data_IF_788596926564
#
_entry.id   IF_788596926564
#
_cell.length_a   1.000
_cell.length_b   1.000
_cell.length_c   1.000
_cell.angle_alpha   90.00
_cell.angle_beta   90.00
_cell.angle_gamma   90.00
#
_symmetry.space_group_name_H-M   'P 1'
#
loop_
_entity.id
_entity.type
_entity.pdbx_description
1 polymer ?
#
# COMPACT_ATOMS: atom_id res chain seq x y z
N UNK A 1 2.24 -24.82 5.56
CA UNK A 1 1.28 -25.75 3.96
C UNK A 1 -0.02 -24.67 3.95
N UNK A 2 -1.03 -23.97 4.95
CA UNK A 2 -2.17 -23.47 5.11
C UNK A 2 -1.85 -22.54 4.39
N UNK A 3 -0.79 -21.60 3.86
CA UNK A 3 -1.27 -20.11 2.98
C UNK A 3 -0.64 -20.58 1.66
N UNK A 4 0.01 -21.42 0.82
CA UNK A 4 -0.16 -21.89 -0.09
C UNK A 4 -1.42 -22.09 -0.66
N UNK A 5 -2.38 -23.04 0.35
CA UNK A 5 -3.43 -23.55 -0.43
C UNK A 5 -4.70 -22.22 -0.29
N UNK A 6 -4.68 -21.61 0.45
CA UNK A 6 -5.43 -20.15 0.62
C UNK A 6 -5.64 -19.19 -1.11
N UNK A 7 -3.80 -19.10 -1.30
CA UNK A 7 -3.79 -17.84 -2.02
C UNK A 7 -4.29 -18.80 -3.52
N UNK A 8 -3.49 -20.64 -3.75
CA UNK A 8 -3.95 -21.04 -4.60
C UNK A 8 -5.58 -20.67 -5.48
N UNK A 9 -6.11 -21.23 -4.23
CA UNK A 9 -7.22 -21.38 -4.43
C UNK A 9 -8.21 -20.24 -5.01
N UNK A 10 -7.86 -19.17 -4.06
CA UNK A 10 -8.31 -17.85 -4.62
C UNK A 10 -8.26 -17.07 -6.08
N UNK A 11 -6.54 -17.52 -6.34
CA UNK A 11 -6.01 -17.73 -7.57
C UNK A 11 -6.92 -18.41 -8.79
N UNK A 12 -7.07 -19.33 -8.69
CA UNK A 12 -7.84 -20.52 -9.56
C UNK A 12 -9.16 -20.60 -9.33
N UNK A 13 -9.86 -19.61 -8.20
CA UNK A 13 -11.10 -19.24 -8.13
C UNK A 13 -11.71 -17.92 -9.03
N UNK A 14 -10.12 -16.71 -9.29
CA UNK A 14 -10.25 -15.61 -9.96
C UNK A 14 -11.30 -15.71 -11.33
N UNK A 15 -12.04 -14.91 -11.65
CA UNK A 15 -12.79 -15.19 -12.56
C UNK A 15 -12.21 -14.97 -13.62
N UNK A 16 -11.99 -15.14 -15.07
CA UNK A 16 -11.35 -14.72 -16.31
C UNK A 16 -11.24 -13.39 -16.47
N UNK A 17 -12.17 -12.49 -15.67
CA UNK A 17 -11.74 -11.14 -16.00
C UNK A 17 -10.66 -10.56 -14.43
N UNK A 18 -10.86 -11.54 -14.01
CA UNK A 18 -9.65 -10.65 -12.92
C UNK A 18 -8.27 -11.32 -13.22
N UNK A 19 -8.04 -12.29 -13.89
CA UNK A 19 -6.83 -12.41 -14.49
C UNK A 19 -6.39 -12.00 -16.11
N UNK A 20 -6.91 -11.30 -16.97
CA UNK A 20 -6.99 -10.59 -17.55
C UNK A 20 -6.51 -8.90 -17.38
N UNK A 21 -7.43 -8.35 -16.42
CA UNK A 21 -6.95 -7.50 -15.45
C UNK A 21 -5.64 -7.05 -14.58
N UNK A 22 -5.19 -8.40 -14.03
CA UNK A 22 -3.49 -8.77 -13.54
C UNK A 22 -2.87 -8.22 -14.76
N UNK A 23 -3.04 -8.93 -16.16
CA UNK A 23 -2.28 -8.64 -17.32
C UNK A 23 -2.06 -7.36 -17.93
N UNK A 24 -3.02 -6.57 -17.78
CA UNK A 24 -3.68 -5.29 -18.72
C UNK A 24 -3.36 -4.31 -17.71
N UNK A 25 -3.69 -3.98 -16.37
CA UNK A 25 -3.21 -3.23 -15.62
C UNK A 25 -2.00 -3.03 -14.90
N UNK A 26 -1.35 -1.75 -14.50
CA UNK A 26 -0.25 -1.32 -13.89
C UNK A 26 -0.08 -0.99 -13.01
N UNK A 27 -1.00 -0.57 -12.15
CA UNK A 27 -1.34 0.42 -10.59
C UNK A 27 -2.12 -0.57 -10.30
N UNK A 28 -1.56 -1.26 -8.50
CA UNK A 28 -2.23 -1.85 -7.74
C UNK A 28 -2.15 -1.16 -6.54
N UNK A 29 -2.56 -1.60 -5.38
CA UNK A 29 -2.65 -1.06 -4.07
C UNK A 29 -2.47 -2.57 -3.32
N UNK A 30 -2.01 -2.47 -2.50
CA UNK A 30 -1.54 -3.52 -0.90
C UNK A 30 -1.58 -3.34 0.27
N UNK A 31 -2.29 -3.74 0.95
CA UNK A 31 -2.68 -3.35 2.40
C UNK A 31 -2.96 -4.82 3.15
N UNK A 32 -2.46 -4.70 4.49
CA UNK A 32 -2.51 -5.59 5.51
C UNK A 32 -3.41 -5.48 6.50
N UNK A 33 -5.02 -5.93 6.95
CA UNK A 33 -5.55 -6.05 8.26
C UNK A 33 -5.76 -7.16 8.70
N UNK A 34 -5.80 -6.79 10.37
CA UNK A 34 -5.13 -7.59 10.98
C UNK A 34 -6.83 -8.06 12.27
N UNK A 35 -7.66 -6.88 12.04
CA UNK A 35 -9.06 -6.88 12.80
C UNK A 35 -9.67 -7.75 12.32
N UNK A 36 -9.95 -8.41 11.36
CA UNK A 36 -11.00 -9.64 10.26
C UNK A 36 -9.89 -11.20 10.02
N UNK A 37 -8.97 -11.50 10.91
CA UNK A 37 -8.27 -12.34 10.76
C UNK A 37 -8.54 -13.28 11.89
N UNK A 38 -8.67 -14.52 11.14
CA UNK A 38 -9.32 -16.06 12.23
C UNK A 38 -7.56 -16.42 13.16
N UNK A 39 -7.76 -16.58 14.11
CA UNK A 39 -6.63 -16.59 15.50
C UNK A 39 -5.49 -17.42 15.08
N UNK A 40 -5.36 -18.14 13.99
CA UNK A 40 -3.87 -18.89 13.21
C UNK A 40 -3.60 -17.84 12.24
N UNK A 41 -3.89 -16.80 11.91
CA UNK A 41 -3.47 -15.69 11.18
C UNK A 41 -3.18 -14.32 11.96
N UNK A 42 -1.76 -13.80 11.30
CA UNK A 42 -1.83 -12.62 11.92
C UNK A 42 -2.14 -11.11 11.09
N UNK A 43 -2.97 -11.79 9.57
CA UNK A 43 -2.85 -10.78 8.88
C UNK A 43 -3.84 -11.24 7.88
N UNK A 44 -4.65 -10.67 7.57
CA UNK A 44 -5.45 -10.66 5.90
C UNK A 44 -4.60 -9.96 4.91
N UNK A 45 -3.44 -10.18 3.92
CA UNK A 45 -2.87 -8.92 3.29
C UNK A 45 -4.00 -8.99 1.81
N UNK A 46 -4.38 -7.81 1.01
CA UNK A 46 -5.47 -7.88 0.19
C UNK A 46 -4.36 -7.05 -1.01
N UNK A 47 -4.64 -7.71 -2.22
CA UNK A 47 -4.08 -7.34 -3.62
C UNK A 47 -4.94 -6.49 -4.48
N UNK A 48 -5.07 -4.94 -4.29
CA UNK A 48 -6.48 -4.25 -5.18
C UNK A 48 -5.89 -3.66 -6.10
N UNK A 49 -6.99 -4.03 -7.42
CA UNK A 49 -7.03 -3.16 -8.57
C UNK A 49 -7.23 -1.89 -8.89
N UNK A 50 -6.90 -1.02 -9.82
CA UNK A 50 -7.83 0.08 -10.49
C UNK A 50 -7.97 -0.20 -11.29
N UNK A 51 -9.35 -0.23 -11.98
CA UNK A 51 -10.24 -0.54 -12.87
C UNK A 51 -10.69 0.74 -13.82
N UNK A 52 -9.98 1.49 -13.35
CA UNK A 52 -9.79 3.12 -14.21
C UNK A 52 -10.78 4.03 -13.38
N UNK A 53 -9.92 4.44 -12.02
CA UNK A 53 -10.55 5.53 -11.87
C UNK A 53 -10.50 6.68 -12.18
N UNK A 54 -11.50 7.53 -11.81
CA UNK A 54 -11.52 9.25 -12.82
C UNK A 54 -11.31 10.36 -11.80
N UNK A 55 -11.37 11.20 -11.80
CA UNK A 55 -11.91 12.46 -10.92
C UNK A 55 -13.04 12.34 -10.04
N UNK A 56 -13.87 11.79 -10.55
CA UNK A 56 -15.17 11.70 -10.02
C UNK A 56 -15.97 10.45 -10.05
N UNK A 57 -15.23 9.28 -10.05
CA UNK A 57 -15.20 7.67 -9.87
C UNK A 57 -14.30 6.79 -9.56
N UNK A 58 -14.40 6.52 -8.23
CA UNK A 58 -13.29 5.42 -8.17
C UNK A 58 -13.96 4.00 -8.19
N UNK A 59 -12.72 3.23 -8.79
CA UNK A 59 -12.64 1.77 -9.20
C UNK A 59 -12.05 0.77 -8.68
N UNK A 60 -11.74 0.81 -7.38
CA UNK A 60 -11.03 -0.18 -7.04
C UNK A 60 -11.53 -1.20 -6.13
N UNK A 61 -10.97 -2.04 -6.73
CA UNK A 61 -11.77 -3.59 -6.26
C UNK A 61 -10.85 -4.50 -5.65
N UNK A 62 -10.82 -5.70 -4.82
CA UNK A 62 -9.56 -6.49 -4.12
C UNK A 62 -9.89 -7.65 -5.14
N UNK A 63 -8.63 -8.14 -6.10
CA UNK A 63 -8.39 -9.27 -7.00
C UNK A 63 -7.77 -10.37 -6.46
N UNK A 64 -6.41 -10.11 -5.01
CA UNK A 64 -6.15 -11.17 -4.31
C UNK A 64 -6.79 -10.54 -2.85
N UNK A 65 -6.75 -11.94 -2.31
CA UNK A 65 -6.45 -12.40 -0.63
C UNK A 65 -5.71 -13.31 -0.27
N UNK A 66 -4.66 -12.81 0.42
CA UNK A 66 -3.77 -14.04 1.68
C UNK A 66 -3.68 -13.75 2.95
N UNK A 67 -4.07 -15.36 3.17
CA UNK A 67 -4.09 -14.90 5.37
C UNK A 67 -2.38 -15.47 5.49
N UNK A 68 -1.79 -14.77 5.71
CA UNK A 68 -0.25 -14.85 6.14
C UNK A 68 -0.07 -15.25 8.08
N UNK A 69 0.55 -15.66 8.07
CA UNK A 69 0.73 -16.64 9.74
C UNK A 69 1.73 -15.41 10.16
N UNK A 70 2.15 -14.95 9.81
CA UNK A 70 3.07 -13.25 10.08
C UNK A 70 3.79 -11.99 9.17
N UNK A 71 4.39 -11.23 9.24
CA UNK A 71 4.83 -10.09 8.52
C UNK A 71 6.40 -10.39 8.17
N UNK A 72 6.97 -11.70 8.23
CA UNK A 72 8.66 -11.66 7.82
C UNK A 72 8.63 -11.16 6.46
N UNK A 73 9.69 -10.69 6.03
CA UNK A 73 10.03 -10.49 4.34
C UNK A 73 10.16 -12.18 3.78
N UNK A 74 10.48 -13.07 4.55
CA UNK A 74 10.42 -14.72 3.88
C UNK A 74 9.05 -15.14 3.61
N UNK A 75 7.70 -14.46 4.42
CA UNK A 75 6.62 -14.72 4.51
C UNK A 75 6.02 -13.97 3.13
N UNK A 76 5.99 -12.58 3.08
CA UNK A 76 5.50 -11.72 1.71
C UNK A 76 6.46 -12.04 0.48
N UNK A 77 7.93 -13.02 0.43
CA UNK A 77 8.95 -13.27 -0.82
C UNK A 77 8.49 -14.43 -1.33
N UNK A 78 7.70 -15.49 -0.27
CA UNK A 78 6.81 -16.64 -0.49
C UNK A 78 5.48 -16.13 -1.58
N UNK A 79 4.85 -15.15 -0.56
CA UNK A 79 3.62 -15.22 -1.31
C UNK A 79 3.71 -14.14 -2.42
N UNK A 80 4.27 -13.53 -2.83
CA UNK A 80 4.38 -12.81 -4.23
C UNK A 80 5.33 -13.94 -5.09
N UNK A 81 5.79 -14.78 -4.81
CA UNK A 81 6.37 -15.63 -5.87
C UNK A 81 5.50 -16.64 -6.00
N UNK A 82 4.40 -17.34 -5.48
CA UNK A 82 3.35 -17.94 -5.46
C UNK A 82 2.21 -17.08 -6.46
N UNK A 83 1.84 -15.81 -6.41
CA UNK A 83 1.18 -14.90 -7.23
C UNK A 83 1.87 -14.80 -8.24
N UNK A 84 3.17 -14.76 -8.58
CA UNK A 84 3.95 -14.65 -9.94
C UNK A 84 4.36 -15.31 -10.75
N UNK A 85 3.90 -16.84 -10.29
CA UNK A 85 4.36 -18.18 -10.53
C UNK A 85 2.66 -18.82 -11.20
N UNK A 86 2.08 -18.21 -10.51
CA UNK A 86 0.28 -19.04 -10.97
C UNK A 86 -0.18 -17.86 -11.92
N UNK A 87 -0.15 -16.62 -11.93
CA UNK A 87 -1.05 -15.82 -13.17
C UNK A 87 0.46 -15.14 -14.13
N UNK A 88 1.70 -15.33 -14.08
CA UNK A 88 2.60 -14.54 -14.63
C UNK A 88 2.03 -12.73 -14.06
N UNK A 89 1.37 -12.39 -13.01
CA UNK A 89 1.11 -10.74 -13.05
C UNK A 89 2.75 -10.20 -12.48
N UNK A 90 2.70 -8.98 -13.53
CA UNK A 90 4.35 -8.13 -13.51
C UNK A 90 3.72 -6.63 -13.31
N UNK A 91 3.35 -6.47 -12.24
CA UNK A 91 2.90 -4.96 -11.57
C UNK A 91 4.04 -3.82 -12.32
N UNK A 92 3.66 -2.60 -12.68
CA UNK A 92 4.57 -1.56 -13.32
C UNK A 92 4.64 -0.47 -11.41
N UNK A 93 3.49 -0.13 -11.15
CA UNK A 93 3.43 0.28 -9.83
C UNK A 93 2.80 -0.29 -8.68
N UNK A 94 2.95 -0.51 -7.63
CA UNK A 94 2.16 -0.49 -6.58
C UNK A 94 2.60 0.32 -5.62
N UNK A 95 1.14 0.34 -4.99
CA UNK A 95 1.05 1.73 -3.39
C UNK A 95 0.86 0.56 -2.57
N UNK A 96 2.01 0.97 -1.34
CA UNK A 96 1.93 -0.16 -0.25
C UNK A 96 1.84 0.80 1.09
N UNK A 97 1.50 0.31 2.17
CA UNK A 97 2.34 0.71 3.73
C UNK A 97 3.86 0.64 3.41
N UNK A 98 4.44 1.38 4.30
CA UNK A 98 5.57 1.72 4.40
C UNK A 98 6.23 0.21 5.51
N UNK A 99 5.67 -0.78 5.23
CA UNK A 99 6.64 -1.93 6.15
C UNK A 99 7.58 -2.47 4.86
N UNK A 100 8.93 -2.29 6.06
CA UNK A 100 10.27 -2.62 4.72
C UNK A 100 10.09 -4.04 4.47
N UNK A 101 9.47 -5.41 5.52
CA UNK A 101 9.50 -6.76 4.63
C UNK A 101 8.78 -6.31 3.42
N UNK A 102 7.54 -5.71 3.82
CA UNK A 102 6.35 -6.03 1.83
C UNK A 102 7.33 -5.13 1.02
N UNK A 103 8.15 -3.85 1.27
CA UNK A 103 8.92 -3.62 0.16
C UNK A 103 9.91 -4.11 -0.37
N UNK A 104 10.93 -4.78 0.45
CA UNK A 104 11.89 -5.51 0.08
C UNK A 104 11.49 -6.92 -0.72
N UNK A 105 10.97 -7.17 -0.29
CA UNK A 105 9.98 -8.77 -0.93
C UNK A 105 9.00 -8.51 -2.39
N UNK A 106 9.00 -7.18 -2.94
CA UNK A 106 8.18 -6.60 -3.88
C UNK A 106 9.50 -5.88 -5.00
N UNK A 107 10.32 -5.97 -3.77
CA UNK A 107 11.52 -5.36 -5.22
C UNK A 107 12.44 -6.42 -5.26
N UNK A 108 12.44 -7.77 -4.66
CA UNK A 108 13.32 -9.23 -4.44
C UNK A 108 12.34 -9.73 -5.94
N UNK A 109 10.87 -10.04 -5.51
CA UNK A 109 10.13 -10.71 -7.03
C UNK A 109 9.74 -9.55 -8.30
N UNK A 110 10.40 -8.61 -8.03
CA UNK A 110 9.69 -7.77 -8.97
C UNK A 110 10.65 -6.46 -9.32
N UNK A 111 11.41 -6.74 -9.98
CA UNK A 111 13.56 -5.59 -9.55
C UNK A 111 12.45 -4.54 -10.42
N UNK A 112 11.88 -4.83 -11.10
CA UNK A 112 11.73 -3.19 -11.83
C UNK A 112 10.29 -2.57 -11.55
N UNK A 113 9.68 -3.05 -10.67
CA UNK A 113 8.75 -2.25 -10.15
C UNK A 113 8.52 -1.26 -9.55
N UNK A 114 8.02 0.07 -9.82
CA UNK A 114 7.88 1.52 -8.74
C UNK A 114 6.46 1.16 -7.50
N UNK A 115 7.84 0.95 -6.56
CA UNK A 115 7.37 0.95 -5.69
C UNK A 115 6.69 2.87 -4.67
N UNK A 116 5.99 2.84 -4.76
CA UNK A 116 4.92 3.92 -4.15
C UNK A 116 4.18 4.27 -2.52
N UNK A 117 4.68 4.85 -1.71
CA UNK A 117 4.19 5.28 -0.32
C UNK A 117 2.64 5.47 -0.29
N UNK A 118 1.93 4.78 0.59
CA UNK A 118 0.47 5.01 0.51
C UNK A 118 0.23 6.09 1.44
N UNK A 119 -0.45 7.29 0.44
CA UNK A 119 -0.54 8.41 1.35
C UNK A 119 -1.38 8.68 2.54
N UNK A 120 -2.18 8.05 3.07
CA UNK A 120 -3.12 7.97 3.69
C UNK A 120 -2.09 7.38 5.29
N UNK A 121 -1.54 6.15 4.83
CA UNK A 121 -0.47 5.98 6.25
C UNK A 121 0.12 7.05 6.36
N UNK A 122 1.33 7.43 5.18
CA UNK A 122 1.86 8.80 5.86
C UNK A 122 0.99 9.77 6.32
N UNK A 123 0.14 10.47 6.10
CA UNK A 123 -0.45 11.60 6.89
C UNK A 123 -0.99 10.56 8.46
N UNK A 124 -1.51 9.36 8.38
CA UNK A 124 -1.56 8.97 9.40
C UNK A 124 -0.14 8.83 10.52
N UNK A 125 0.65 8.15 9.77
CA UNK A 125 2.44 9.03 10.91
C UNK A 125 2.83 10.44 10.92
N UNK A 126 2.18 10.71 10.16
CA UNK A 126 2.70 12.54 10.26
C UNK A 126 1.39 12.74 11.61
N UNK A 127 0.30 12.38 11.72
CA UNK A 127 -0.61 12.59 12.87
C UNK A 127 -0.48 11.82 14.25
N UNK A 128 0.25 10.82 14.20
CA UNK A 128 1.05 10.00 15.58
C UNK A 128 2.25 11.08 15.68
N UNK A 129 3.00 11.39 14.64
CA UNK A 129 4.27 12.46 15.37
C UNK A 129 3.83 13.74 16.15
N UNK A 130 2.80 13.92 15.72
CA UNK A 130 1.94 15.41 16.36
C UNK A 130 1.90 15.47 17.51
N UNK A 131 0.96 14.22 18.03
CA UNK A 131 0.73 13.76 19.05
C UNK A 131 1.96 13.27 20.23
N UNK A 132 3.36 12.77 20.02
CA UNK A 132 4.31 12.42 20.73
C UNK A 132 5.00 13.73 20.65
N UNK A 133 4.77 14.48 19.78
CA UNK A 133 5.62 15.80 20.38
C UNK A 133 4.30 17.01 21.47
N UNK A 134 3.30 16.29 21.57
CA UNK A 134 2.56 17.08 22.29
C UNK A 134 1.91 18.31 21.79
N UNK A 135 1.90 18.30 20.30
CA UNK A 135 1.47 19.27 19.41
C UNK A 135 -0.45 19.41 19.20
N UNK A 136 -1.22 18.54 20.14
CA UNK A 136 -2.43 18.00 19.68
C UNK A 136 -3.29 19.37 20.13
N UNK A 137 -2.75 19.97 21.10
CA UNK A 137 -3.65 21.16 21.81
C UNK A 137 -3.24 22.22 20.73
N UNK A 138 -1.78 22.62 20.56
CA UNK A 138 -1.86 23.74 19.69
C UNK A 138 -2.51 23.41 18.11
N UNK A 139 -2.08 22.23 17.54
CA UNK A 139 -2.92 21.78 16.02
C UNK A 139 -4.35 22.22 16.01
N UNK A 140 -5.39 22.16 17.22
CA UNK A 140 -6.57 22.65 17.26
C UNK A 140 -6.88 24.07 17.42
N UNK A 141 -5.95 24.84 18.01
CA UNK A 141 -6.13 26.25 18.58
C UNK A 141 -5.33 26.97 18.00
N UNK A 142 -4.37 27.00 17.08
CA UNK A 142 -2.98 27.75 16.22
C UNK A 142 -3.22 27.07 14.84
N UNK A 143 -3.84 28.30 13.83
CA UNK A 143 -3.73 28.09 12.47
C UNK A 143 -2.17 27.83 11.88
N UNK A 144 -1.37 28.15 12.68
CA UNK A 144 0.03 27.86 12.19
C UNK A 144 0.37 26.84 12.16
N UNK A 145 0.25 26.38 13.34
CA UNK A 145 0.34 24.69 13.64
C UNK A 145 -0.32 23.71 12.78
N UNK A 146 -1.55 23.98 12.71
CA UNK A 146 -1.75 23.17 11.56
C UNK A 146 -1.84 23.18 10.25
N UNK A 147 -1.33 24.53 9.84
CA UNK A 147 -0.71 24.75 8.08
C UNK A 147 0.36 24.04 8.36
N UNK A 148 1.46 24.05 9.42
CA UNK A 148 2.65 23.38 8.95
C UNK A 148 2.04 21.83 9.00
N UNK A 149 1.27 21.18 9.62
CA UNK A 149 1.62 20.05 9.29
C UNK A 149 0.72 19.49 8.36
N UNK A 150 -0.16 20.45 7.37
CA UNK A 150 -0.25 20.25 5.92
C UNK A 150 0.19 20.07 5.03
N UNK A 151 1.26 21.60 5.13
CA UNK A 151 2.96 21.63 4.72
C UNK A 151 3.93 20.39 4.73
N UNK A 152 3.79 19.42 5.87
CA UNK A 152 4.83 18.56 5.78
C UNK A 152 3.74 17.40 5.48
N UNK A 153 2.67 17.55 5.24
CA UNK A 153 2.11 16.43 3.98
C UNK A 153 1.82 16.95 2.97
N UNK A 154 1.49 17.74 2.18
CA UNK A 154 2.17 18.49 1.19
C UNK A 154 3.32 18.13 0.20
N UNK A 155 4.48 17.46 0.96
CA UNK A 155 5.65 17.81 0.62
C UNK A 155 5.69 16.41 -0.06
N UNK A 156 4.87 15.33 -0.01
CA UNK A 156 4.61 13.74 -0.71
C UNK A 156 4.22 14.74 -2.22
N UNK A 157 3.63 15.58 -2.82
CA UNK A 157 3.18 16.10 -3.77
C UNK A 157 4.64 17.05 -4.21
N UNK A 158 5.87 17.48 -3.94
CA UNK A 158 6.60 17.95 -4.87
C UNK A 158 7.65 17.26 -5.07
N UNK A 159 8.04 17.37 -6.77
CA UNK A 159 8.83 16.72 -6.88
C UNK A 159 10.62 16.74 -6.10
N UNK A 160 11.34 15.54 -5.97
CA UNK A 160 12.33 15.76 -4.80
C UNK A 160 13.28 16.91 -5.37
N UNK A 161 13.74 17.10 -6.28
CA UNK A 161 14.64 18.55 -6.86
C UNK A 161 14.07 19.55 -6.43
N UNK A 162 12.57 20.25 -6.01
CA UNK A 162 11.72 21.53 -6.21
C UNK A 162 11.74 21.39 -4.58
N UNK A 163 11.71 20.60 -3.48
CA UNK A 163 11.51 20.14 -2.00
C UNK A 163 12.01 21.70 -1.46
N UNK A 164 12.97 22.24 -1.91
CA UNK A 164 14.14 23.68 -1.03
C UNK A 164 12.88 24.92 -1.26
N UNK A 165 12.78 25.31 -2.92
CA UNK A 165 12.41 26.03 -3.58
C UNK A 165 10.56 26.14 -3.23
N UNK A 166 9.95 25.19 -3.54
CA UNK A 166 8.83 24.61 -3.42
C UNK A 166 8.06 24.78 -2.05
N UNK A 167 8.81 24.24 -0.84
CA UNK A 167 8.79 24.33 0.54
C UNK A 167 8.03 25.49 1.05
N UNK A 168 8.32 26.25 0.67
CA UNK A 168 8.23 28.47 1.16
C UNK A 168 6.49 28.70 0.49
N UNK A 169 6.46 27.96 -1.39
CA UNK A 169 5.11 28.42 -1.53
C UNK A 169 3.84 27.81 -1.50
N UNK A 170 3.86 26.47 -0.73
CA UNK A 170 3.14 25.55 0.11
C UNK A 170 2.71 26.27 1.37
N UNK A 171 1.68 27.20 1.26
CA UNK A 171 1.07 27.82 2.25
C UNK A 171 -0.52 27.68 2.43
#
# INVERSE_FOLDING_TARGET
MGLLKAVQSNINSCTPSTKEALKSHKRFFMDGTFKSCAKQYKQLYTIHDDLGSSSTEIKIVPVLFALLCNKSCATYTKLFQIIKEATSWNPHTVSVDFEQATITSLKTIYPTVAIQGCNFHFNQALWQKNQELGLVKAYKKDGATRNHLRMCAALAYIPIGNIDEDWITIQ
#
